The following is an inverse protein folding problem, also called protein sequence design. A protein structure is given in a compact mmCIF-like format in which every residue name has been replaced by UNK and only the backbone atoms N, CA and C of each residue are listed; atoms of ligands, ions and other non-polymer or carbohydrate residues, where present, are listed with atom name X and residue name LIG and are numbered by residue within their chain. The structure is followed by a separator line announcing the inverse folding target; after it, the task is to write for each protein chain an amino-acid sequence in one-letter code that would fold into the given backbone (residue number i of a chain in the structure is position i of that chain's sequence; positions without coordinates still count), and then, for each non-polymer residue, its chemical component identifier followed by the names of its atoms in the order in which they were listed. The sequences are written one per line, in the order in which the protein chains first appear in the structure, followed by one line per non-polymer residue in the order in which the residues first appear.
data_IF_431174529073
#
_entry.id   IF_431174529073
#
_cell.length_a   1.000
_cell.length_b   1.000
_cell.length_c   1.000
_cell.angle_alpha   90.00
_cell.angle_beta   90.00
_cell.angle_gamma   90.00
#
_symmetry.space_group_name_H-M   'P 1'
#
loop_
_entity.id
_entity.type
_entity.pdbx_description
1 polymer ?
#
# COMPACT_ATOMS: atom_id res chain seq x y z
N UNK A 1 1.52 30.92 37.90
CA UNK A 1 1.16 29.92 37.58
C UNK A 1 0.33 29.70 36.16
N UNK A 2 -0.27 30.40 35.92
CA UNK A 2 -1.63 30.38 34.76
C UNK A 2 -0.94 30.27 33.14
N UNK A 3 -0.20 31.31 33.09
CA UNK A 3 0.60 31.86 31.96
C UNK A 3 1.40 30.69 31.17
N UNK A 4 2.29 30.46 32.33
CA UNK A 4 3.36 28.59 32.09
C UNK A 4 2.42 27.14 31.43
N UNK A 5 1.35 27.38 31.85
CA UNK A 5 0.11 26.41 31.20
C UNK A 5 0.11 26.55 29.65
N UNK A 6 -0.43 27.44 29.48
CA UNK A 6 -0.98 28.01 27.96
C UNK A 6 -0.54 28.48 27.25
N UNK A 7 1.28 28.68 27.69
CA UNK A 7 2.92 28.70 26.99
C UNK A 7 2.75 27.29 26.90
N UNK A 8 2.65 26.44 27.33
CA UNK A 8 3.62 25.03 27.34
C UNK A 8 2.38 24.41 26.38
N UNK A 9 0.86 24.21 26.18
CA UNK A 9 0.23 24.00 25.35
C UNK A 9 -0.01 24.47 24.24
N UNK A 10 0.40 25.76 23.85
CA UNK A 10 0.92 26.07 22.45
C UNK A 10 1.84 25.65 22.10
N UNK A 11 3.05 25.78 22.83
CA UNK A 11 4.23 24.96 21.96
C UNK A 11 3.64 23.87 21.16
N UNK A 12 3.23 22.52 22.23
CA UNK A 12 2.73 21.37 21.94
C UNK A 12 2.01 21.16 20.62
N UNK A 13 0.90 22.51 20.73
CA UNK A 13 0.22 22.54 19.68
C UNK A 13 0.84 22.48 18.27
N UNK A 14 1.85 23.77 18.16
CA UNK A 14 2.82 23.95 16.87
C UNK A 14 3.46 22.44 16.62
N UNK A 15 4.35 21.97 17.75
CA UNK A 15 5.24 21.01 17.59
C UNK A 15 4.33 19.38 16.83
N UNK A 16 3.20 19.40 16.99
CA UNK A 16 2.26 18.30 16.50
C UNK A 16 2.14 18.95 15.10
N UNK A 17 2.08 19.88 14.72
CA UNK A 17 1.33 20.65 13.23
C UNK A 17 2.68 21.01 12.70
N UNK A 18 3.44 20.44 12.86
CA UNK A 18 5.07 20.54 12.01
C UNK A 18 5.64 19.28 11.59
N UNK A 19 4.85 18.18 12.00
CA UNK A 19 5.00 16.86 12.00
C UNK A 19 4.36 17.15 10.29
N UNK A 20 5.66 16.94 9.06
CA UNK A 20 5.05 16.92 7.65
C UNK A 20 4.12 15.15 7.71
N UNK A 21 2.97 15.47 7.40
CA UNK A 21 2.82 14.16 7.16
C UNK A 21 3.86 13.58 5.83
N UNK A 22 4.75 12.78 6.26
CA UNK A 22 5.21 12.21 4.90
C UNK A 22 4.19 11.18 4.40
N UNK A 23 4.05 12.25 3.30
CA UNK A 23 2.81 10.84 2.43
C UNK A 23 4.33 9.87 1.38
N UNK A 24 4.10 8.62 1.79
CA UNK A 24 4.65 7.93 1.25
C UNK A 24 4.34 7.84 -0.33
N UNK A 25 5.16 7.33 -1.42
CA UNK A 25 4.41 6.92 -2.56
C UNK A 25 3.38 5.80 -2.27
N UNK A 26 2.88 5.84 -3.57
CA UNK A 26 1.16 5.29 -3.88
C UNK A 26 1.44 3.90 -4.18
N UNK A 27 1.00 2.83 -4.12
CA UNK A 27 1.07 1.84 -4.89
C UNK A 27 -0.30 1.40 -5.38
N UNK A 28 -0.59 1.46 -6.56
CA UNK A 28 -2.28 1.74 -7.15
C UNK A 28 -2.25 0.34 -7.37
N UNK A 29 -3.10 -0.53 -6.76
CA UNK A 29 -3.10 -1.78 -8.06
C UNK A 29 -4.88 -1.65 -8.93
N UNK A 30 -5.42 -1.83 -9.45
CA UNK A 30 -6.82 -2.11 -10.08
C UNK A 30 -6.85 -3.66 -10.26
N UNK A 31 -8.20 -4.19 -9.42
CA UNK A 31 -8.74 -5.29 -9.21
C UNK A 31 -9.46 -5.94 -10.20
N UNK A 32 -8.73 -7.04 -11.13
CA UNK A 32 -9.54 -7.24 -12.15
C UNK A 32 -9.77 -9.05 -11.99
N UNK A 33 -10.05 -9.89 -11.36
CA UNK A 33 -9.55 -11.45 -11.54
C UNK A 33 -11.01 -11.63 -11.50
N UNK A 34 -11.68 -12.57 -12.35
CA UNK A 34 -12.44 -13.37 -13.05
C UNK A 34 -13.07 -14.23 -11.57
N UNK A 35 -13.79 -13.71 -11.06
CA UNK A 35 -13.89 -14.46 -9.12
C UNK A 35 -12.56 -14.58 -8.59
N UNK A 36 -12.80 -14.53 -7.55
CA UNK A 36 -12.05 -14.92 -6.64
C UNK A 36 -11.20 -13.73 -5.82
N UNK A 37 -10.38 -14.44 -4.69
CA UNK A 37 -10.16 -13.38 -3.58
C UNK A 37 -8.63 -13.16 -4.23
N UNK A 38 -7.94 -11.98 -3.35
CA UNK A 38 -6.36 -11.72 -3.44
C UNK A 38 -6.27 -11.66 -2.01
N UNK A 39 -4.84 -10.68 -1.67
CA UNK A 39 -4.24 -10.30 -0.78
C UNK A 39 -2.83 -9.43 -1.52
N UNK A 40 -2.81 -8.33 -1.33
CA UNK A 40 -2.35 -7.21 -1.77
C UNK A 40 -1.30 -6.12 -1.28
N UNK A 41 -0.36 -6.53 -1.27
CA UNK A 41 0.60 -5.56 0.39
C UNK A 41 2.06 -5.24 -0.78
N UNK A 42 2.19 -3.76 0.26
CA UNK A 42 4.00 -3.36 0.06
C UNK A 42 4.75 -4.07 1.46
N UNK A 43 6.15 -4.06 1.16
CA UNK A 43 6.88 -4.27 1.78
C UNK A 43 8.27 -3.38 1.48
N UNK A 44 9.28 -3.29 2.49
CA UNK A 44 10.29 -2.79 2.24
C UNK A 44 11.43 -3.64 1.82
N UNK A 45 12.25 -2.82 1.64
CA UNK A 45 13.55 -3.83 0.87
C UNK A 45 13.98 -5.12 1.52
N UNK A 46 13.97 -5.18 3.15
CA UNK A 46 14.08 -6.37 3.75
C UNK A 46 13.27 -7.45 3.70
N UNK A 47 12.35 -7.00 2.86
CA UNK A 47 10.92 -8.02 2.65
C UNK A 47 10.03 -7.83 4.32
N UNK A 48 10.13 -7.15 4.84
CA UNK A 48 9.13 -6.45 6.01
C UNK A 48 7.85 -5.71 5.38
N UNK A 49 6.74 -6.53 5.97
CA UNK A 49 5.31 -5.57 5.15
C UNK A 49 5.33 -4.27 5.76
N UNK A 50 4.55 -3.55 5.13
CA UNK A 50 4.84 -2.07 5.42
C UNK A 50 3.41 -1.80 5.54
N UNK A 51 2.77 -1.76 4.32
CA UNK A 51 1.13 -1.76 4.32
C UNK A 51 0.17 -3.01 3.07
N UNK A 52 -1.22 -2.45 3.16
CA UNK A 52 -2.07 -3.20 2.18
C UNK A 52 -2.75 -4.13 3.22
N UNK A 53 -3.11 -5.30 2.37
CA UNK A 53 -3.57 -6.44 3.12
C UNK A 53 -3.45 -7.22 4.00
N UNK A 54 -4.09 -7.71 5.10
CA UNK A 54 -3.86 -8.23 6.06
C UNK A 54 -4.26 -9.87 5.86
N UNK A 55 -5.19 -10.06 5.55
CA UNK A 55 -6.04 -11.02 4.43
C UNK A 55 -6.55 -10.80 3.27
N UNK A 56 -7.40 -11.87 2.72
CA UNK A 56 -8.06 -12.07 1.42
C UNK A 56 -8.93 -11.32 1.51
N UNK A 57 -9.28 -10.87 0.29
CA UNK A 57 -10.70 -10.34 0.10
C UNK A 57 -10.97 -10.17 -1.71
N UNK A 58 -12.12 -10.36 -1.78
CA UNK A 58 -12.83 -10.25 -3.37
C UNK A 58 -12.26 -9.37 -4.00
N UNK A 59 -11.37 -9.81 -5.25
CA UNK A 59 -10.61 -9.05 -6.06
C UNK A 59 -11.27 -8.75 -7.63
N UNK A 60 -12.72 -8.94 -7.77
CA UNK A 60 -12.99 -9.05 -9.23
C UNK A 60 -14.01 -7.45 -9.30
N UNK A 61 -14.23 -6.80 -8.16
CA UNK A 61 -14.98 -5.69 -8.29
C UNK A 61 -14.78 -4.65 -8.89
N UNK A 62 -13.39 -4.40 -10.01
CA UNK A 62 -13.02 -3.48 -10.72
C UNK A 62 -12.77 -2.31 -10.11
N UNK A 63 -12.68 -2.44 -8.43
CA UNK A 63 -11.55 -1.49 -7.66
C UNK A 63 -10.38 -1.18 -7.56
N UNK A 64 -10.09 0.44 -7.45
CA UNK A 64 -8.73 0.56 -7.42
C UNK A 64 -8.19 0.13 -5.74
N UNK A 65 -6.80 -0.38 -5.85
CA UNK A 65 -6.60 -0.29 -4.25
C UNK A 65 -5.65 0.58 -4.08
N UNK A 66 -5.74 1.34 -3.51
CA UNK A 66 -4.59 2.31 -3.05
C UNK A 66 -3.87 2.56 -2.05
N UNK A 67 -2.52 1.82 -1.92
CA UNK A 67 -1.66 1.86 -0.80
C UNK A 67 -0.91 2.85 -0.81
N UNK A 68 -1.13 3.61 0.84
CA UNK A 68 0.38 4.34 0.78
C UNK A 68 1.51 3.97 1.78
N UNK A 69 2.62 3.42 0.69
CA UNK A 69 3.46 3.26 2.03
C UNK A 69 4.07 3.70 3.13
N UNK A 70 3.76 5.31 3.58
CA UNK A 70 4.21 5.43 4.69
C UNK A 70 5.61 5.88 4.63
N UNK A 71 6.41 5.64 3.64
CA UNK A 71 7.63 6.14 3.22
C UNK A 71 8.14 6.61 1.70
N UNK A 72 9.59 7.62 2.05
CA UNK A 72 9.50 7.23 0.42
C UNK A 72 10.91 6.32 0.06
N UNK A 73 11.03 5.56 1.09
CA UNK A 73 11.79 4.36 0.94
C UNK A 73 11.57 3.36 -0.30
N UNK A 74 12.58 2.81 -1.26
CA UNK A 74 12.38 1.55 -2.08
C UNK A 74 11.40 0.86 -1.18
N UNK A 75 10.19 0.50 -2.31
CA UNK A 75 9.83 -0.86 -1.75
C UNK A 75 8.91 -1.94 -3.01
N UNK A 76 8.73 -2.94 -2.50
CA UNK A 76 8.04 -3.94 -3.20
C UNK A 76 6.85 -3.89 -3.24
N UNK A 77 5.91 -4.29 -4.00
CA UNK A 77 4.65 -4.57 -4.48
C UNK A 77 4.32 -5.80 -4.77
N UNK A 78 3.48 -6.68 -3.45
CA UNK A 78 3.34 -7.80 -3.65
C UNK A 78 1.82 -8.36 -3.78
N UNK A 79 1.87 -9.77 -4.32
CA UNK A 79 0.36 -10.15 -4.35
C UNK A 79 0.26 -11.87 -4.23
N UNK A 80 -0.69 -12.45 -3.81
CA UNK A 80 -1.26 -13.27 -4.01
C UNK A 80 -2.73 -14.12 -4.10
N UNK A 81 -3.08 -14.93 -4.02
CA UNK A 81 -4.51 -15.80 -4.55
C UNK A 81 -4.12 -17.15 -3.33
N UNK A 82 -5.31 -17.21 -2.93
CA UNK A 82 -5.64 -18.81 -2.15
C UNK A 82 -5.20 -19.72 -2.88
N UNK A 83 -4.99 -20.16 -4.27
CA UNK A 83 -4.71 -21.15 -4.97
C UNK A 83 -3.17 -20.96 -5.68
N UNK A 84 -2.63 -20.19 -5.56
CA UNK A 84 -1.35 -20.15 -5.73
C UNK A 84 -0.10 -19.97 -4.00
N UNK A 85 0.71 -21.08 -4.91
CA UNK A 85 1.55 -21.00 -4.29
C UNK A 85 3.23 -20.17 -3.83
N UNK A 86 2.88 -19.02 -4.95
CA UNK A 86 3.97 -18.12 -4.80
C UNK A 86 3.58 -17.36 -5.01
N UNK A 87 4.27 -15.87 -4.24
CA UNK A 87 3.76 -14.81 -4.46
C UNK A 87 4.51 -13.67 -5.67
N UNK A 88 3.47 -13.38 -5.90
CA UNK A 88 4.06 -12.28 -7.34
C UNK A 88 4.47 -10.70 -6.70
N UNK A 89 5.80 -10.39 -7.10
CA UNK A 89 6.61 -9.51 -6.81
C UNK A 89 6.74 -8.52 -7.68
N UNK A 90 6.77 -7.59 -7.11
CA UNK A 90 7.11 -6.19 -8.38
C UNK A 90 8.03 -5.19 -7.32
N UNK A 91 8.41 -4.60 -8.13
CA UNK A 91 10.43 -3.59 -7.43
C UNK A 91 11.49 -4.11 -7.80
N UNK A 92 12.22 -3.85 -6.63
CA UNK A 92 12.13 -2.33 -6.21
C UNK A 92 11.44 -1.28 -7.06
N UNK A 93 10.67 -0.10 -6.21
CA UNK A 93 10.04 1.16 -6.71
C UNK A 93 10.61 2.24 -6.21
N UNK A 94 10.87 3.56 -6.67
CA UNK A 94 11.17 4.17 -5.90
C UNK A 94 10.24 5.65 -6.43
N UNK A 95 8.95 5.42 -6.69
CA UNK A 95 7.74 6.56 -7.05
C UNK A 95 6.57 5.61 -7.07
N UNK A 96 5.74 6.54 -7.26
CA UNK A 96 4.17 6.01 -7.26
C UNK A 96 4.13 5.06 -8.10
N UNK A 97 3.36 3.92 -8.09
CA UNK A 97 2.97 2.96 -9.14
C UNK A 97 1.55 2.65 -9.54
N UNK A 98 1.72 1.77 -10.39
CA UNK A 98 0.27 1.55 -11.22
C UNK A 98 0.08 0.15 -11.56
N UNK A 99 -0.50 -0.83 -10.74
CA UNK A 99 -0.35 -1.92 -11.75
C UNK A 99 -1.88 -2.94 -11.83
N UNK A 100 -2.63 -3.57 -12.33
CA UNK A 100 -3.49 -4.27 -12.76
C UNK A 100 -2.80 -6.02 -12.21
N UNK A 101 -4.28 -6.73 -11.07
CA UNK A 101 -4.02 -7.98 -11.04
C UNK A 101 -5.50 -8.46 -11.77
N UNK A 102 -5.12 -9.30 -12.46
CA UNK A 102 -6.25 -10.48 -13.55
C UNK A 102 -6.19 -11.75 -13.27
N UNK A 103 -6.93 -12.19 -13.57
CA UNK A 103 -6.76 -13.89 -13.56
C UNK A 103 -7.75 -14.20 -12.87
N UNK A 104 -7.14 -15.35 -12.05
CA UNK A 104 -8.31 -16.14 -11.34
C UNK A 104 -7.75 -16.62 -9.86
N UNK A 105 -8.28 -17.57 -8.81
CA UNK A 105 -7.92 -18.01 -7.71
C UNK A 105 -6.13 -18.94 -7.88
N UNK A 106 -6.25 -19.62 -8.74
CA UNK A 106 -5.13 -20.27 -9.13
C UNK A 106 -4.68 -19.82 -10.36
N UNK A 107 -4.50 -19.25 -11.04
CA UNK A 107 -3.84 -18.20 -11.75
C UNK A 107 -3.57 -17.27 -12.21
N UNK A 108 -2.74 -16.15 -12.06
CA UNK A 108 -3.35 -14.72 -12.22
C UNK A 108 -2.12 -14.09 -12.37
N UNK A 109 -2.29 -13.04 -13.09
CA UNK A 109 -1.11 -12.05 -13.09
C UNK A 109 -0.81 -10.62 -12.32
N UNK A 110 0.47 -9.97 -12.21
CA UNK A 110 0.54 -9.11 -11.71
C UNK A 110 1.17 -7.72 -12.55
N UNK A 111 0.57 -7.48 -13.63
CA UNK A 111 1.75 -6.44 -14.45
C UNK A 111 0.95 -4.86 -14.31
N UNK A 112 2.49 -4.00 -14.96
CA UNK A 112 2.13 -2.68 -14.56
C UNK A 112 0.81 -2.44 -15.60
N UNK A 113 0.54 -0.93 -15.39
CA UNK A 113 -0.71 -0.43 -15.89
C UNK A 113 -0.78 1.02 -16.18
N UNK A 114 -1.21 1.31 -16.94
CA UNK A 114 -1.51 3.09 -17.50
C UNK A 114 -2.73 3.49 -16.62
N UNK A 115 -3.47 2.83 -16.27
CA UNK A 115 -4.75 2.88 -15.85
C UNK A 115 -4.83 2.70 -14.19
N UNK A 116 -4.53 3.54 -13.77
CA UNK A 116 -4.74 4.19 -12.39
C UNK A 116 -4.78 5.62 -12.31
#
# INVERSE_FOLDING_TARGET
MKFHIFLTLTIIFFALALIPATEGFHAKVKEYMVGGECKIWVADVNGKYVAGDKKFHPCGDRTMLDIDTKSNDAYFLLATTPGEFQTKRRGPFLADTCSTIEGSNFNFSLNPSEQC
#
